data_IF_430633352317
#
_entry.id   IF_430633352317
#
_cell.length_a   1.000
_cell.length_b   1.000
_cell.length_c   1.000
_cell.angle_alpha   90.00
_cell.angle_beta   90.00
_cell.angle_gamma   90.00
#
_symmetry.space_group_name_H-M   'P 1'
#
loop_
_entity.id
_entity.type
_entity.pdbx_description
1 polymer ?
#
# COMPACT_ATOMS: atom_id res chain seq x y z
N UNK A 1 6.82 52.31 -5.94
CA UNK A 1 5.21 52.57 -5.80
C UNK A 1 4.86 51.82 -7.46
N UNK A 2 5.92 51.56 -8.86
CA UNK A 2 5.16 51.09 -9.95
C UNK A 2 5.54 49.60 -9.35
N UNK A 3 6.47 49.35 -9.03
CA UNK A 3 6.20 47.18 -8.58
C UNK A 3 5.65 46.62 -8.43
N UNK A 4 4.71 47.53 -6.73
CA UNK A 4 3.82 47.13 -5.85
C UNK A 4 2.11 47.00 -6.83
N UNK A 5 2.33 47.42 -7.74
CA UNK A 5 1.09 47.49 -8.92
C UNK A 5 1.32 46.70 -10.28
N UNK A 6 2.31 45.97 -9.81
CA UNK A 6 2.53 45.09 -11.42
C UNK A 6 2.13 43.57 -10.26
N UNK A 7 2.28 43.77 -9.18
CA UNK A 7 2.04 42.27 -8.56
C UNK A 7 0.64 42.09 -7.98
N UNK A 8 -0.49 43.09 -8.22
CA UNK A 8 -1.94 42.57 -8.13
C UNK A 8 -2.36 42.82 -9.21
N UNK A 9 -1.90 42.80 -10.39
CA UNK A 9 -2.52 42.42 -11.43
C UNK A 9 -2.70 40.95 -11.85
N UNK A 10 -1.40 40.11 -11.06
CA UNK A 10 -1.22 38.77 -11.32
C UNK A 10 -2.95 37.95 -10.80
N UNK A 11 -3.41 38.60 -10.09
CA UNK A 11 -4.32 37.59 -9.27
C UNK A 11 -5.79 37.91 -9.61
N UNK A 12 -6.00 38.32 -10.84
CA UNK A 12 -7.73 38.73 -11.41
C UNK A 12 -7.34 37.92 -12.91
N UNK A 13 -6.84 37.23 -12.29
CA UNK A 13 -6.85 36.45 -14.03
C UNK A 13 -8.36 35.23 -13.93
N UNK A 14 -9.16 35.45 -14.32
CA UNK A 14 -10.14 34.73 -13.74
C UNK A 14 -10.20 33.37 -15.01
N UNK A 15 -10.16 32.15 -13.77
CA UNK A 15 -9.79 30.91 -13.79
C UNK A 15 -10.98 30.55 -14.58
N UNK A 16 -10.46 30.47 -16.34
CA UNK A 16 -11.07 30.44 -17.65
C UNK A 16 -10.82 28.81 -18.15
N UNK A 17 -10.82 28.10 -16.91
CA UNK A 17 -10.14 26.42 -17.20
C UNK A 17 -11.54 26.00 -17.31
N UNK A 18 -11.94 24.98 -18.21
CA UNK A 18 -12.95 23.99 -18.08
C UNK A 18 -13.26 23.14 -17.18
N UNK A 19 -14.04 22.76 -16.84
CA UNK A 19 -14.03 21.78 -15.76
C UNK A 19 -13.28 20.71 -16.09
N UNK A 20 -12.94 19.96 -17.33
CA UNK A 20 -12.49 19.10 -17.62
C UNK A 20 -10.53 19.12 -17.48
N UNK A 21 -10.59 20.45 -17.36
CA UNK A 21 -9.27 20.79 -17.32
C UNK A 21 -8.90 21.11 -15.60
N UNK A 22 -9.89 21.64 -15.05
CA UNK A 22 -9.62 21.75 -13.59
C UNK A 22 -9.37 20.18 -13.09
N UNK A 23 -10.07 19.59 -13.12
CA UNK A 23 -10.07 18.05 -12.66
C UNK A 23 -9.14 17.63 -13.02
N UNK A 24 -8.69 17.62 -14.04
CA UNK A 24 -7.24 16.46 -14.91
C UNK A 24 -5.83 17.65 -14.17
N UNK A 25 -6.35 18.71 -14.53
CA UNK A 25 -5.19 19.66 -14.14
C UNK A 25 -3.99 19.38 -14.31
N UNK A 26 -2.39 19.05 -13.63
CA UNK A 26 -1.59 18.86 -14.03
C UNK A 26 -1.14 17.29 -13.87
N UNK A 27 -2.65 16.62 -13.94
CA UNK A 27 -2.26 15.12 -13.20
C UNK A 27 -2.08 14.63 -11.80
N UNK A 28 -1.87 15.63 -11.21
CA UNK A 28 -1.94 15.51 -9.47
C UNK A 28 -3.23 15.10 -8.45
N UNK A 29 -4.80 15.88 -9.32
CA UNK A 29 -5.74 15.35 -8.90
C UNK A 29 -6.14 13.98 -9.04
N UNK A 30 -5.74 13.34 -10.59
CA UNK A 30 -5.62 12.03 -10.84
C UNK A 30 -4.86 11.16 -9.44
N UNK A 31 -3.57 11.28 -9.47
CA UNK A 31 -3.02 10.73 -8.19
C UNK A 31 -3.64 10.89 -6.50
N UNK A 32 -4.06 11.84 -6.44
CA UNK A 32 -4.73 12.07 -5.15
C UNK A 32 -6.22 11.34 -5.02
N UNK A 33 -6.71 11.38 -6.37
CA UNK A 33 -7.98 10.04 -6.48
C UNK A 33 -7.80 8.81 -6.44
N UNK A 34 -6.27 8.34 -6.77
CA UNK A 34 -6.02 7.07 -7.13
C UNK A 34 -5.45 6.66 -5.40
N UNK A 35 -5.14 7.28 -4.92
CA UNK A 35 -4.43 7.70 -3.33
C UNK A 35 -5.98 7.20 -2.77
N UNK A 36 -7.15 8.33 -2.64
CA UNK A 36 -8.26 7.86 -1.94
C UNK A 36 -9.25 6.52 -2.49
N UNK A 37 -9.24 6.06 -3.91
CA UNK A 37 -9.49 5.17 -4.13
C UNK A 37 -9.32 3.80 -3.53
N UNK A 38 -7.54 3.97 -3.18
CA UNK A 38 -7.16 2.81 -2.54
C UNK A 38 -7.43 2.84 -0.77
N UNK A 39 -7.70 4.01 -0.28
CA UNK A 39 -8.43 4.43 1.18
C UNK A 39 -9.42 3.65 1.02
N UNK A 40 -10.29 3.68 0.21
CA UNK A 40 -12.18 3.52 0.17
C UNK A 40 -11.94 1.71 0.35
N UNK A 41 -11.35 1.64 -1.02
CA UNK A 41 -10.85 -0.44 -1.12
C UNK A 41 -10.56 -0.82 -0.22
N UNK A 42 -9.47 -0.11 1.05
CA UNK A 42 -8.94 -0.95 1.76
C UNK A 42 -9.69 -1.13 2.76
N UNK A 43 -10.42 -0.06 3.31
CA UNK A 43 -11.46 0.01 4.29
C UNK A 43 -12.70 -0.72 3.97
N UNK A 44 -13.07 -0.78 2.70
CA UNK A 44 -14.28 -1.86 2.57
C UNK A 44 -13.67 -3.29 2.86
N UNK A 45 -12.55 -3.60 2.59
CA UNK A 45 -11.75 -4.86 2.44
C UNK A 45 -11.76 -5.11 4.23
N UNK A 46 -12.00 -3.88 4.64
CA UNK A 46 -11.73 -4.35 6.41
C UNK A 46 -13.28 -4.68 6.66
N UNK A 47 -14.06 -3.92 6.05
CA UNK A 47 -15.27 -4.06 6.85
C UNK A 47 -16.08 -5.00 6.81
N UNK A 48 -15.83 -5.72 5.27
CA UNK A 48 -16.51 -6.95 4.69
C UNK A 48 -15.34 -8.22 6.05
N UNK A 49 -14.60 -8.31 6.14
CA UNK A 49 -13.73 -9.41 7.27
C UNK A 49 -14.31 -8.90 8.37
N UNK A 50 -14.67 -7.62 9.00
CA UNK A 50 -15.14 -7.56 10.38
C UNK A 50 -16.38 -8.30 10.25
N UNK A 51 -17.08 -8.42 9.14
CA UNK A 51 -18.84 -8.64 9.12
C UNK A 51 -18.69 -10.12 9.06
N UNK A 52 -17.34 -11.01 8.67
CA UNK A 52 -17.20 -12.21 8.28
C UNK A 52 -17.95 -12.74 6.99
N UNK A 53 -18.01 -12.28 5.99
CA UNK A 53 -18.77 -12.08 4.61
C UNK A 53 -17.59 -11.76 3.70
N UNK A 54 -18.00 -12.77 2.31
CA UNK A 54 -17.56 -12.97 1.04
C UNK A 54 -17.88 -11.79 0.43
N UNK A 55 -17.39 -11.44 -1.14
CA UNK A 55 -17.87 -10.67 -1.72
C UNK A 55 -18.49 -11.49 -2.53
N UNK A 56 -19.61 -10.69 -3.06
CA UNK A 56 -20.45 -11.83 -3.75
C UNK A 56 -19.75 -12.95 -4.89
N UNK A 57 -18.86 -12.15 -5.87
CA UNK A 57 -18.24 -12.64 -6.74
C UNK A 57 -17.19 -13.87 -6.00
N UNK A 58 -16.92 -13.83 -5.10
CA UNK A 58 -16.43 -14.91 -4.23
C UNK A 58 -16.89 -16.29 -3.81
N UNK A 59 -18.10 -15.18 -3.33
CA UNK A 59 -19.29 -16.91 -3.42
C UNK A 59 -19.86 -17.70 -4.66
N UNK A 60 -20.14 -16.65 -5.75
CA UNK A 60 -20.57 -17.00 -6.71
C UNK A 60 -18.90 -18.04 -7.16
N UNK A 61 -17.60 -18.21 -7.55
CA UNK A 61 -16.23 -18.47 -8.15
C UNK A 61 -16.42 -19.59 -6.82
N UNK A 62 -16.45 -19.56 -5.11
CA UNK A 62 -15.78 -20.72 -4.65
C UNK A 62 -17.50 -21.75 -5.07
N UNK A 63 -18.33 -21.32 -5.22
CA UNK A 63 -19.84 -22.05 -4.90
C UNK A 63 -20.57 -22.15 -3.52
N UNK A 64 -20.04 -21.38 -2.57
CA UNK A 64 -20.09 -21.54 -1.63
C UNK A 64 -20.23 -20.30 -0.54
N UNK A 65 -21.13 -19.96 0.68
CA UNK A 65 -20.77 -18.49 1.40
C UNK A 65 -19.86 -18.84 2.67
N UNK A 66 -18.85 -17.95 3.28
CA UNK A 66 -18.43 -17.73 3.87
C UNK A 66 -18.79 -18.76 5.31
N UNK A 67 -19.92 -18.47 5.55
CA UNK A 67 -20.88 -19.23 6.65
C UNK A 67 -20.77 -20.95 6.17
N UNK A 68 -21.04 -21.10 5.24
CA UNK A 68 -21.08 -22.68 4.75
C UNK A 68 -19.18 -23.03 5.18
N UNK A 69 -18.92 -22.29 4.45
CA UNK A 69 -17.10 -22.88 4.30
C UNK A 69 -16.49 -22.82 5.96
N UNK A 70 -17.64 -22.11 6.99
CA UNK A 70 -17.34 -22.56 8.35
C UNK A 70 -17.71 -23.43 8.95
N UNK A 71 -18.79 -23.98 9.05
CA UNK A 71 -19.41 -25.08 9.04
C UNK A 71 -18.50 -26.50 8.41
N UNK A 72 -17.81 -26.49 7.59
CA UNK A 72 -16.50 -27.39 7.19
C UNK A 72 -15.57 -28.09 8.00
N UNK A 73 -14.86 -26.51 8.81
CA UNK A 73 -13.65 -26.74 9.34
C UNK A 73 -13.72 -25.43 10.52
N UNK A 74 -14.83 -25.57 11.51
CA UNK A 74 -15.18 -24.46 12.27
C UNK A 74 -14.49 -22.70 11.99
N UNK A 75 -14.51 -22.72 11.19
CA UNK A 75 -14.01 -21.21 10.60
C UNK A 75 -13.01 -21.06 10.05
N UNK A 76 -11.72 -22.08 10.40
CA UNK A 76 -10.12 -21.50 10.26
C UNK A 76 -9.65 -21.53 8.70
N UNK A 77 -10.53 -22.14 8.00
CA UNK A 77 -10.66 -21.62 6.38
C UNK A 77 -10.67 -19.86 6.14
N UNK A 78 -11.68 -19.74 6.69
CA UNK A 78 -12.60 -18.31 6.59
C UNK A 78 -11.83 -17.56 7.41
N UNK A 79 -11.19 -17.77 8.38
CA UNK A 79 -10.11 -16.82 9.78
C UNK A 79 -8.62 -16.69 8.86
N UNK A 80 -8.84 -18.06 8.09
CA UNK A 80 -6.82 -17.84 7.37
C UNK A 80 -7.23 -16.64 6.09
N UNK A 81 -8.33 -17.15 5.75
CA UNK A 81 -8.41 -15.40 4.53
C UNK A 81 -8.63 -14.41 5.36
N UNK A 82 -9.84 -14.21 5.73
CA UNK A 82 -9.43 -12.91 6.25
C UNK A 82 -8.49 -12.26 7.46
N UNK A 83 -7.77 -12.95 7.69
CA UNK A 83 -6.46 -12.61 8.39
C UNK A 83 -5.40 -11.98 6.74
N UNK A 84 -5.71 -12.45 5.95
CA UNK A 84 -5.03 -12.05 4.52
C UNK A 84 -5.36 -10.68 4.02
N UNK A 85 -6.84 -10.86 4.46
CA UNK A 85 -7.63 -9.88 3.59
C UNK A 85 -7.37 -8.30 4.59
N UNK A 86 -7.61 -8.90 5.88
CA UNK A 86 -7.29 -7.55 6.93
C UNK A 86 -6.16 -6.95 7.18
N UNK A 87 -4.40 -7.29 6.64
CA UNK A 87 -3.60 -7.03 6.56
C UNK A 87 -3.25 -6.37 5.10
N UNK A 88 -3.82 -6.89 4.01
CA UNK A 88 -4.48 -6.43 2.48
C UNK A 88 -4.89 -4.90 3.18
N UNK A 89 -5.91 -5.00 3.34
CA UNK A 89 -6.91 -3.48 3.41
C UNK A 89 -6.20 -2.95 4.24
N UNK A 90 -5.43 -2.74 5.54
CA UNK A 90 -4.30 -2.29 6.23
C UNK A 90 -2.99 -1.48 5.07
N UNK A 91 -2.58 -2.03 4.49
CA UNK A 91 -1.69 -2.18 3.45
C UNK A 91 -1.93 -1.12 2.77
N UNK A 92 -3.36 -1.46 1.56
CA UNK A 92 -3.42 -0.40 1.02
C UNK A 92 -4.33 1.12 1.64
N UNK A 93 -5.28 1.03 2.48
CA UNK A 93 -5.11 2.18 3.44
C UNK A 93 -3.70 3.05 3.37
N UNK A 94 -2.53 2.49 4.01
CA UNK A 94 -1.31 2.94 3.88
C UNK A 94 -0.63 3.69 2.90
N UNK A 95 -1.10 2.47 1.97
CA UNK A 95 -0.28 3.25 0.15
C UNK A 95 -1.00 4.21 -0.35
N UNK A 96 -2.58 4.16 -0.08
CA UNK A 96 -3.38 5.41 -0.49
C UNK A 96 -3.58 7.00 0.23
N UNK A 97 -2.88 6.50 1.63
CA UNK A 97 -2.36 7.81 2.44
C UNK A 97 -0.72 8.28 1.94
N UNK A 98 -0.05 7.80 1.79
CA UNK A 98 1.43 7.64 1.45
C UNK A 98 1.11 8.55 -0.28
N UNK A 99 0.38 7.81 -1.23
CA UNK A 99 0.28 8.28 -2.25
C UNK A 99 -0.37 9.63 -2.55
N UNK A 100 -1.40 10.06 -1.50
CA UNK A 100 -1.65 11.33 -0.93
C UNK A 100 -0.80 12.28 -0.92
N UNK A 101 -0.30 11.93 0.24
CA UNK A 101 1.43 12.51 0.76
C UNK A 101 2.29 13.00 -0.71
N UNK A 102 2.52 11.56 -1.53
CA UNK A 102 3.61 12.14 -2.47
C UNK A 102 2.81 12.98 -3.14
N UNK A 103 1.39 13.17 -3.77
CA UNK A 103 1.07 13.82 -4.81
C UNK A 103 1.05 15.39 -4.01
N UNK A 104 0.25 15.72 -3.15
CA UNK A 104 0.44 16.93 -2.58
C UNK A 104 1.76 17.45 -2.12
N UNK A 105 2.43 16.77 -1.53
CA UNK A 105 3.88 17.56 -1.31
C UNK A 105 5.05 17.54 -2.07
N UNK A 106 5.57 16.42 -2.04
CA UNK A 106 7.28 16.58 -2.91
C UNK A 106 6.39 16.69 -4.85
N UNK A 107 5.67 16.27 -5.05
CA UNK A 107 5.09 16.05 -6.17
C UNK A 107 4.54 17.72 -6.58
N UNK A 108 3.91 18.18 -5.98
CA UNK A 108 3.60 19.69 -6.03
C UNK A 108 4.83 20.56 -6.09
N UNK A 109 5.85 20.26 -5.74
CA UNK A 109 7.03 20.84 -5.31
C UNK A 109 8.18 20.16 -7.02
N UNK A 110 7.24 19.54 -7.44
CA UNK A 110 8.10 18.90 -9.10
C UNK A 110 9.04 18.28 -8.78
N UNK A 111 9.18 17.39 -7.65
CA UNK A 111 10.36 16.70 -7.43
C UNK A 111 10.20 15.55 -8.26
N UNK A 112 10.90 15.08 -9.36
CA UNK A 112 11.45 14.00 -9.86
C UNK A 112 11.06 12.75 -9.59
N UNK A 113 12.06 12.55 -8.17
CA UNK A 113 11.89 10.75 -7.33
C UNK A 113 10.66 11.05 -6.90
N UNK A 114 9.68 11.80 -6.48
CA UNK A 114 7.77 11.22 -6.08
C UNK A 114 7.52 10.58 -7.23
N UNK A 115 7.67 11.30 -8.46
CA UNK A 115 7.43 10.77 -9.49
C UNK A 115 7.64 8.89 -9.84
N UNK A 116 9.05 9.30 -9.73
CA UNK A 116 9.46 8.21 -9.83
C UNK A 116 9.31 6.74 -8.67
N UNK A 117 8.64 7.46 -7.81
CA UNK A 117 8.33 6.64 -6.92
C UNK A 117 6.87 6.00 -6.85
N UNK A 118 5.99 6.64 -7.54
CA UNK A 118 5.15 5.95 -8.08
C UNK A 118 5.28 4.85 -9.27
N UNK A 119 5.36 5.90 -9.96
CA UNK A 119 5.80 4.46 -11.33
C UNK A 119 6.77 3.42 -10.68
N UNK A 120 7.64 2.84 -9.72
CA UNK A 120 8.23 1.84 -9.11
C UNK A 120 7.01 1.31 -8.65
N UNK A 121 6.44 2.20 -7.71
CA UNK A 121 5.44 1.31 -6.64
C UNK A 121 4.21 0.75 -7.15
N UNK A 122 3.73 1.55 -8.25
CA UNK A 122 2.84 0.98 -8.87
C UNK A 122 2.77 -0.11 -9.65
N UNK A 123 4.07 -0.17 -10.52
CA UNK A 123 4.73 -1.85 -11.22
C UNK A 123 3.68 -2.32 -10.43
N UNK A 124 4.31 -2.68 -8.98
CA UNK A 124 4.75 -3.98 -8.42
C UNK A 124 3.07 -3.78 -7.39
N UNK A 125 1.90 -2.64 -7.17
CA UNK A 125 0.97 -3.09 -6.65
C UNK A 125 -0.18 -3.17 -7.88
N UNK A 126 0.11 -2.82 -8.86
CA UNK A 126 -0.66 -3.17 -9.80
C UNK A 126 -0.30 -4.58 -10.72
N UNK A 127 0.64 -4.95 -10.73
CA UNK A 127 1.61 -6.01 -11.57
C UNK A 127 0.82 -7.22 -10.36
N UNK A 128 0.64 -7.13 -9.26
CA UNK A 128 0.21 -8.26 -7.97
C UNK A 128 -1.15 -8.06 -7.73
N UNK A 129 -1.70 -6.82 -8.20
CA UNK A 129 -2.83 -7.16 -8.42
C UNK A 129 -4.04 -7.42 -9.52
N UNK A 130 -3.19 -7.35 -10.68
CA UNK A 130 -3.59 -7.58 -12.12
C UNK A 130 -3.27 -9.60 -12.02
N UNK A 131 -2.14 -10.34 -11.11
CA UNK A 131 -1.81 -11.62 -11.14
C UNK A 131 -3.24 -12.64 -10.70
N UNK A 132 -4.82 -11.71 -10.61
CA UNK A 132 -6.02 -12.63 -10.51
C UNK A 132 -6.00 -13.16 -11.82
N UNK A 133 -6.02 -12.44 -12.97
CA UNK A 133 -5.85 -13.42 -14.43
C UNK A 133 -5.36 -14.11 -14.72
N UNK A 134 -4.51 -14.51 -14.16
CA UNK A 134 -3.39 -16.09 -13.90
C UNK A 134 -4.62 -17.10 -13.13
N UNK A 135 -5.23 -16.94 -12.46
CA UNK A 135 -5.96 -17.61 -11.76
C UNK A 135 -7.20 -17.74 -12.12
N UNK A 136 -7.65 -17.25 -13.29
CA UNK A 136 -8.85 -17.39 -14.00
C UNK A 136 -10.12 -16.87 -13.13
N UNK A 137 -9.86 -15.62 -12.54
CA UNK A 137 -10.42 -14.95 -11.33
C UNK A 137 -10.63 -13.70 -11.43
N UNK A 138 -11.30 -13.63 -12.54
CA UNK A 138 -11.86 -12.14 -12.87
C UNK A 138 -13.40 -12.25 -13.01
N UNK A 139 -13.78 -11.30 -12.18
CA UNK A 139 -15.32 -10.72 -11.97
C UNK A 139 -15.56 -8.83 -12.11
N UNK A 140 -16.81 -9.13 -12.07
CA UNK A 140 -17.11 -7.49 -12.32
C UNK A 140 -16.69 -6.33 -11.46
N UNK A 141 -16.23 -6.69 -9.62
CA UNK A 141 -15.34 -5.64 -9.25
C UNK A 141 -13.97 -5.29 -9.16
N UNK A 142 -13.36 -6.68 -9.38
CA UNK A 142 -11.99 -6.64 -10.04
C UNK A 142 -12.24 -5.34 -11.41
N UNK A 143 -12.62 -6.07 -12.36
CA UNK A 143 -12.73 -5.40 -13.47
C UNK A 143 -13.34 -3.91 -13.41
N UNK A 144 -14.25 -3.52 -12.40
CA UNK A 144 -14.68 -2.25 -11.73
C UNK A 144 -12.92 -1.24 -11.32
N UNK A 145 -12.93 -2.34 -10.10
CA UNK A 145 -11.80 -1.41 -9.80
C UNK A 145 -10.18 -1.19 -10.86
N UNK A 146 -10.26 -2.17 -12.00
CA UNK A 146 -9.04 -1.94 -12.53
C UNK A 146 -9.12 -0.77 -13.85
N UNK A 147 -10.77 -0.62 -13.83
CA UNK A 147 -10.63 0.31 -14.88
C UNK A 147 -10.85 1.62 -14.68
N UNK A 148 -11.43 1.85 -13.03
CA UNK A 148 -11.11 3.06 -12.30
C UNK A 148 -9.96 3.38 -12.22
N UNK A 149 -9.11 2.52 -10.95
CA UNK A 149 -7.96 2.86 -10.82
C UNK A 149 -6.76 3.15 -11.66
N UNK A 150 -6.62 2.16 -12.29
CA UNK A 150 -5.30 2.41 -12.94
C UNK A 150 -5.40 3.42 -14.03
N UNK A 151 -6.69 3.39 -15.07
CA UNK A 151 -6.52 4.38 -15.75
C UNK A 151 -6.13 6.04 -14.99
N UNK A 152 -6.85 6.04 -13.79
CA UNK A 152 -6.72 7.36 -13.24
C UNK A 152 -5.06 7.75 -12.91
N UNK A 153 -4.48 6.63 -12.47
CA UNK A 153 -2.93 6.34 -11.87
C UNK A 153 -1.86 6.96 -13.20
N UNK A 154 -1.84 6.02 -14.40
CA UNK A 154 -1.65 6.51 -15.52
C UNK A 154 -1.52 7.39 -16.21
N UNK A 155 -3.06 7.76 -16.28
CA UNK A 155 -3.06 9.18 -16.75
C UNK A 155 -2.74 10.79 -15.84
N UNK A 156 -2.32 10.40 -14.77
CA UNK A 156 -2.20 11.22 -13.43
C UNK A 156 -0.66 11.20 -13.97
N UNK A 157 0.09 10.17 -14.00
CA UNK A 157 1.53 10.07 -14.07
C UNK A 157 1.95 10.10 -15.52
N UNK A 158 0.99 10.38 -16.50
CA UNK A 158 1.72 10.71 -17.71
C UNK A 158 1.49 12.45 -17.64
N UNK A 159 0.47 13.19 -17.57
CA UNK A 159 0.32 14.21 -17.34
C UNK A 159 1.18 15.09 -16.08
N UNK A 160 1.42 14.70 -15.04
CA UNK A 160 2.28 14.88 -14.06
C UNK A 160 3.69 14.83 -14.54
N UNK A 161 4.20 14.20 -15.21
CA UNK A 161 5.60 14.24 -16.35
C UNK A 161 6.16 15.66 -16.78
N UNK A 162 5.38 15.76 -17.67
CA UNK A 162 5.67 17.70 -17.85
C UNK A 162 5.91 18.38 -16.92
N UNK A 163 5.14 18.13 -15.84
CA UNK A 163 5.37 19.42 -14.79
C UNK A 163 6.94 19.26 -13.96
N UNK A 164 7.75 18.44 -14.30
CA UNK A 164 8.55 17.58 -13.09
C UNK A 164 10.10 18.74 -13.63
N UNK A 165 10.31 19.19 -12.62
CA UNK A 165 11.70 19.85 -12.64
C UNK A 165 12.91 18.95 -12.88
N UNK A 166 14.39 19.47 -13.89
CA UNK A 166 15.38 18.41 -14.07
C UNK A 166 15.90 18.27 -13.12
N UNK A 167 16.71 17.21 -13.05
CA UNK A 167 16.82 16.22 -13.94
C UNK A 167 15.96 15.33 -13.51
N UNK A 168 14.83 14.88 -14.23
CA UNK A 168 13.46 14.11 -14.66
C UNK A 168 14.23 12.43 -14.64
N UNK A 169 14.73 12.18 -14.67
CA UNK A 169 15.80 10.46 -14.34
C UNK A 169 15.67 9.78 -13.44
N UNK A 170 15.20 8.95 -13.53
CA UNK A 170 15.02 7.60 -12.05
C UNK A 170 16.34 7.96 -11.31
N UNK A 171 17.92 8.13 -11.65
CA UNK A 171 18.52 8.71 -11.02
C UNK A 171 18.22 9.72 -9.71
N UNK A 172 17.30 10.18 -9.59
CA UNK A 172 16.53 10.90 -8.79
C UNK A 172 16.49 10.31 -7.44
N UNK A 173 16.04 8.56 -7.95
CA UNK A 173 15.84 7.76 -6.44
C UNK A 173 17.11 7.49 -5.84
N UNK A 174 17.90 7.43 -6.20
CA UNK A 174 19.32 7.43 -5.72
C UNK A 174 19.78 8.79 -4.55
N UNK A 175 19.24 9.97 -4.80
CA UNK A 175 19.66 11.21 -4.56
C UNK A 175 19.06 10.81 -2.87
N UNK A 176 19.59 10.91 -1.95
CA UNK A 176 19.10 11.15 -0.38
C UNK A 176 18.86 13.02 -0.18
N UNK A 177 17.72 13.14 0.40
CA UNK A 177 16.91 13.90 0.12
C UNK A 177 17.57 15.06 1.47
N UNK A 178 18.55 14.80 2.45
CA UNK A 178 19.42 15.34 3.15
C UNK A 178 20.69 14.33 3.34
N UNK A 179 21.36 15.43 3.86
CA UNK A 179 23.12 14.92 4.21
C UNK A 179 22.55 14.26 6.21
N UNK A 180 22.94 13.10 6.06
CA UNK A 180 22.72 12.40 8.13
C UNK A 180 23.92 12.45 8.24
N UNK A 181 24.32 12.64 9.23
CA UNK A 181 25.14 11.93 10.15
C UNK A 181 24.80 10.22 10.84
N UNK A 182 25.02 9.49 10.44
CA UNK A 182 24.65 7.97 10.40
C UNK A 182 24.17 7.43 11.81
N UNK A 183 25.69 8.22 13.38
CA UNK A 183 25.50 7.84 13.69
C UNK A 183 24.66 8.75 15.09
N UNK A 184 24.41 9.86 14.27
CA UNK A 184 23.38 10.75 15.13
C UNK A 184 21.93 10.37 15.37
N UNK A 185 21.55 10.35 16.45
CA UNK A 185 20.19 9.93 16.78
C UNK A 185 18.74 10.14 15.17
N UNK A 186 18.88 11.01 14.41
CA UNK A 186 18.82 11.18 13.58
C UNK A 186 18.63 10.07 12.33
N UNK A 187 19.83 10.01 12.32
CA UNK A 187 20.79 9.07 11.37
C UNK A 187 20.28 7.53 11.69
N UNK A 188 20.38 6.80 12.81
CA UNK A 188 19.88 5.67 13.40
C UNK A 188 18.47 5.83 13.04
N UNK A 189 17.34 6.36 13.22
CA UNK A 189 15.95 6.66 13.38
C UNK A 189 15.82 6.45 11.99
N UNK A 190 16.54 7.15 10.98
CA UNK A 190 16.48 6.42 9.17
C UNK A 190 16.89 5.87 8.87
N UNK A 191 17.71 4.87 9.55
CA UNK A 191 18.51 3.56 9.08
C UNK A 191 17.48 2.48 9.73
N UNK A 192 16.98 2.65 11.13
CA UNK A 192 15.66 1.46 11.05
C UNK A 192 14.59 2.11 9.72
N UNK A 193 13.86 2.84 9.91
CA UNK A 193 12.63 2.76 9.09
C UNK A 193 13.74 2.34 7.50
N UNK A 194 14.21 2.87 7.16
CA UNK A 194 14.94 2.37 5.54
C UNK A 194 14.98 0.54 6.08
N UNK A 195 15.59 0.02 6.73
CA UNK A 195 15.60 -1.36 7.64
C UNK A 195 14.36 -1.98 7.25
N UNK A 196 13.56 -1.12 7.43
CA UNK A 196 12.05 -2.13 7.79
C UNK A 196 11.34 -2.00 6.58
N UNK A 197 11.47 -0.50 5.67
CA UNK A 197 11.18 -0.24 4.29
C UNK A 197 11.66 -1.69 3.92
N UNK A 198 13.15 -2.06 3.39
CA UNK A 198 13.73 -3.01 3.36
C UNK A 198 12.85 -4.71 3.54
N UNK A 199 13.11 -4.75 4.86
CA UNK A 199 11.81 -5.95 4.86
C UNK A 199 10.65 -6.03 4.84
N UNK A 200 9.92 -5.21 4.64
CA UNK A 200 8.82 -5.43 3.93
C UNK A 200 8.68 -5.56 2.58
N UNK A 201 9.85 -5.08 1.53
CA UNK A 201 10.09 -5.31 0.40
C UNK A 201 10.02 -6.64 0.01
N UNK A 202 11.12 -7.38 1.42
CA UNK A 202 11.54 -8.84 0.87
C UNK A 202 10.38 -9.61 1.45
N UNK A 203 9.49 -9.31 2.65
CA UNK A 203 8.64 -10.26 3.10
C UNK A 203 7.16 -10.25 2.15
N UNK A 204 6.95 -8.61 1.67
CA UNK A 204 6.03 -8.75 0.93
C UNK A 204 6.67 -9.54 -0.92
N UNK A 205 7.37 -9.84 -0.96
CA UNK A 205 8.34 -10.55 -2.47
C UNK A 205 7.88 -12.00 -1.96
N UNK A 206 7.95 -12.24 -1.11
CA UNK A 206 8.04 -13.52 -0.05
C UNK A 206 6.81 -14.21 -0.35
N UNK A 207 5.94 -13.39 0.27
CA UNK A 207 4.54 -13.69 0.57
C UNK A 207 3.57 -14.04 -0.80
N UNK A 208 4.09 -12.87 -2.00
CA UNK A 208 3.82 -12.94 -3.29
C UNK A 208 4.19 -14.16 -4.08
N UNK A 209 5.22 -14.26 -3.75
CA UNK A 209 6.12 -15.73 -4.59
C UNK A 209 5.79 -16.97 -3.71
N UNK A 210 4.91 -17.56 -2.86
CA UNK A 210 4.47 -17.80 -1.84
C UNK A 210 2.80 -17.89 -2.09
N UNK A 211 2.37 -16.98 -2.71
CA UNK A 211 1.10 -16.95 -3.22
C UNK A 211 0.87 -17.46 -4.59
N UNK A 212 1.87 -17.23 -5.38
CA UNK A 212 1.87 -17.24 -6.44
C UNK A 212 2.08 -18.54 -7.23
N UNK A 213 2.94 -19.83 -6.37
CA UNK A 213 3.74 -21.24 -6.17
C UNK A 213 3.11 -21.83 -5.63
N UNK A 214 3.66 -22.43 -4.06
CA UNK A 214 3.42 -23.11 -3.30
C UNK A 214 1.76 -22.53 -2.45
N UNK A 215 1.36 -21.40 -2.34
CA UNK A 215 0.23 -20.80 -1.80
C UNK A 215 0.54 -20.86 -0.03
N UNK A 216 0.48 -21.72 0.02
CA UNK A 216 1.27 -22.15 1.90
C UNK A 216 2.29 -22.33 2.27
N UNK A 217 2.79 -21.86 3.70
CA UNK A 217 3.29 -22.35 4.31
C UNK A 217 3.02 -23.56 5.64
N UNK A 218 3.64 -23.93 6.43
CA UNK A 218 3.90 -25.03 7.00
C UNK A 218 2.65 -24.53 8.07
N UNK A 219 3.22 -23.38 8.22
CA UNK A 219 2.00 -22.56 9.55
C UNK A 219 0.70 -22.47 9.10
N UNK A 220 0.40 -22.63 7.82
CA UNK A 220 -0.72 -22.23 7.45
C UNK A 220 -1.36 -23.14 7.61
N UNK A 221 -1.01 -24.28 7.22
CA UNK A 221 -1.83 -25.72 7.12
C UNK A 221 -2.22 -26.27 8.82
N UNK A 222 -1.13 -25.87 9.49
CA UNK A 222 -1.32 -26.09 11.32
C UNK A 222 -2.28 -25.34 11.81
N UNK A 223 -2.44 -24.32 11.04
CA UNK A 223 -3.28 -23.11 11.69
C UNK A 223 -4.92 -23.95 11.28
N UNK A 224 -5.00 -23.95 9.76
CA UNK A 224 -6.25 -24.68 9.12
C UNK A 224 -6.88 -26.35 9.58
N UNK A 225 -5.48 -26.86 10.03
CA UNK A 225 -5.64 -28.25 10.85
C UNK A 225 -6.33 -29.12 9.21
N UNK A 226 -5.38 -28.58 7.88
CA UNK A 226 -5.83 -29.29 6.85
C UNK A 226 -4.93 -29.58 5.79
N UNK A 227 -5.04 -30.48 5.32
CA UNK A 227 -3.79 -30.60 4.37
C UNK A 227 -4.06 -30.45 2.58
N UNK A 228 -3.47 -30.21 2.30
CA UNK A 228 -3.43 -29.17 0.90
C UNK A 228 -5.09 -30.12 -0.11
N UNK A 229 -4.38 -31.31 -0.07
CA UNK A 229 -5.49 -32.47 -0.25
C UNK A 229 -7.16 -32.19 -0.40
N UNK A 230 -7.00 -31.75 0.82
CA UNK A 230 -8.47 -31.79 1.67
C UNK A 230 -8.88 -30.32 1.07
N UNK A 231 -8.11 -29.23 0.86
CA UNK A 231 -9.08 -28.29 0.65
C UNK A 231 -9.11 -28.39 -0.88
N UNK A 232 -8.85 -29.08 -1.43
CA UNK A 232 -9.17 -29.22 -2.77
C UNK A 232 -10.30 -30.29 -2.95
N UNK A 233 -10.09 -30.86 -1.98
CA UNK A 233 -11.63 -31.83 -2.11
C UNK A 233 -12.79 -30.93 -1.60
N UNK A 234 -12.50 -30.06 -0.81
CA UNK A 234 -13.49 -28.89 -0.06
C UNK A 234 -14.12 -28.01 -1.27
N UNK A 235 -13.06 -27.36 -2.21
CA UNK A 235 -13.18 -27.23 -3.76
C UNK A 235 -11.89 -26.80 -4.18
N UNK A 236 -12.08 -27.09 -5.28
CA UNK A 236 -11.49 -26.97 -6.49
C UNK A 236 -10.41 -25.41 -6.81
N UNK A 237 -11.94 -24.83 -6.28
CA UNK A 237 -11.23 -23.17 -6.55
C UNK A 237 -11.10 -22.44 -5.34
N UNK A 238 -10.83 -23.15 -4.27
CA UNK A 238 -10.23 -22.94 -2.84
C UNK A 238 -8.82 -22.10 -3.11
N UNK A 239 -8.00 -23.31 -3.60
CA UNK A 239 -6.54 -22.71 -3.18
C UNK A 239 -6.23 -21.30 -4.12
N UNK A 240 -6.77 -21.19 -5.79
CA UNK A 240 -6.76 -20.97 -6.40
C UNK A 240 -6.69 -19.45 -6.49
N UNK A 241 -7.97 -18.85 -5.50
CA UNK A 241 -8.68 -18.23 -4.38
C UNK A 241 -7.98 -17.46 -3.56
N UNK A 242 -7.74 -18.29 -2.50
CA UNK A 242 -6.26 -18.11 -1.65
C UNK A 242 -4.96 -17.82 -2.08
N UNK A 243 -4.74 -18.29 -3.44
CA UNK A 243 -3.36 -17.88 -3.99
C UNK A 243 -3.82 -16.59 -4.59
N UNK A 244 -4.63 -16.19 -4.94
CA UNK A 244 -4.99 -14.57 -5.26
C UNK A 244 -4.58 -13.42 -4.41
N UNK A 245 -5.50 -13.69 -3.14
CA UNK A 245 -5.33 -13.14 -1.76
C UNK A 245 -3.85 -12.56 -1.66
N UNK A 246 -2.92 -14.10 -1.54
CA UNK A 246 -2.24 -13.96 -0.99
C UNK A 246 -1.20 -12.85 -1.93
N UNK A 247 -1.11 -13.28 -3.27
CA UNK A 247 -0.40 -12.27 -4.31
C UNK A 247 -0.95 -10.58 -4.06
N UNK A 248 -1.97 -10.72 -4.21
CA UNK A 248 -2.44 -9.06 -3.80
C UNK A 248 -2.12 -8.22 -2.57
N UNK A 249 -1.86 -9.51 -1.31
CA UNK A 249 -1.37 -9.04 0.28
C UNK A 249 0.20 -8.99 -0.03
N UNK A 250 0.91 -10.02 -0.50
CA UNK A 250 2.68 -9.55 -0.57
C UNK A 250 2.60 -8.56 -1.23
N UNK A 251 1.81 -8.51 -2.74
CA UNK A 251 1.91 -7.08 -3.16
C UNK A 251 2.19 -5.60 -3.38
N UNK A 252 0.64 -5.70 -2.20
CA UNK A 252 0.72 -4.79 -1.36
C UNK A 252 1.60 -4.09 -0.07
N UNK A 253 1.88 -5.12 0.83
CA UNK A 253 3.23 -4.71 1.54
C UNK A 253 4.48 -4.66 1.16
N UNK A 254 4.51 -4.72 -0.20
CA UNK A 254 6.31 -4.84 -0.94
C UNK A 254 5.94 -3.65 -1.34
N UNK A 255 4.94 -2.83 -1.71
CA UNK A 255 4.75 -1.51 -2.24
C UNK A 255 4.51 -0.69 -1.12
N UNK A 256 3.70 -1.04 0.01
CA UNK A 256 4.18 0.06 1.00
C UNK A 256 5.65 -0.02 1.31
N UNK A 257 6.54 -1.25 1.37
CA UNK A 257 7.80 -1.10 1.23
C UNK A 257 8.54 0.05 0.70
N UNK A 258 8.15 -0.23 -0.83
CA UNK A 258 8.91 0.34 -1.65
C UNK A 258 8.69 2.09 -1.39
N UNK A 259 7.45 2.48 -1.14
CA UNK A 259 6.93 3.50 -1.22
C UNK A 259 7.45 4.40 0.12
N UNK A 260 7.87 3.52 1.51
CA UNK A 260 8.18 4.49 2.52
C UNK A 260 9.76 4.21 2.56
N UNK A 261 10.55 3.65 1.54
CA UNK A 261 11.26 3.36 1.39
C UNK A 261 12.31 4.93 0.41
N UNK A 262 11.52 4.73 -0.48
CA UNK A 262 11.71 6.44 -1.03
C UNK A 262 11.44 7.78 -0.48
N UNK A 263 10.03 7.60 0.10
CA UNK A 263 10.23 8.66 1.21
C UNK A 263 10.93 8.88 2.20
N UNK A 264 11.50 8.01 3.22
CA UNK A 264 12.65 7.74 3.83
C UNK A 264 14.12 8.64 3.33
N UNK A 265 14.44 7.39 2.23
CA UNK A 265 15.22 7.94 1.55
C UNK A 265 15.27 9.68 0.71
N UNK A 266 14.49 9.75 -0.19
CA UNK A 266 14.35 11.28 -1.36
C UNK A 266 13.86 12.56 -0.19
N UNK A 267 13.00 12.09 0.59
CA UNK A 267 12.43 13.40 0.88
C UNK A 267 13.14 14.43 1.91
N UNK A 268 13.01 15.49 2.06
CA UNK A 268 13.77 16.21 2.75
C UNK A 268 12.89 15.88 4.59
N UNK A 269 13.51 16.05 6.00
CA UNK A 269 12.66 15.94 6.70
C UNK A 269 11.68 17.06 6.51
N UNK A 270 10.99 16.70 7.51
CA UNK A 270 9.72 17.30 7.20
C UNK A 270 8.76 16.89 8.86
N UNK A 271 7.74 17.85 8.98
CA UNK A 271 6.80 17.35 9.77
C UNK A 271 5.11 16.69 9.18
N UNK A 272 5.43 16.94 7.81
CA UNK A 272 4.46 15.89 7.36
C UNK A 272 4.48 14.51 6.64
N UNK A 273 5.35 14.59 6.66
CA UNK A 273 6.62 13.02 6.52
C UNK A 273 6.87 12.51 7.81
N UNK A 274 6.93 13.02 8.44
CA UNK A 274 6.74 12.33 9.92
C UNK A 274 5.36 12.00 10.19
N UNK A 275 4.31 12.88 9.93
CA UNK A 275 3.00 12.58 10.18
C UNK A 275 2.46 11.21 9.33
N UNK A 276 2.72 11.50 8.06
CA UNK A 276 2.24 10.42 7.05
C UNK A 276 2.59 9.21 7.32
N UNK A 277 4.08 9.21 8.06
CA UNK A 277 4.98 7.70 8.29
C UNK A 277 3.97 7.23 9.45
N UNK A 278 3.54 7.91 10.57
CA UNK A 278 3.25 7.76 11.98
C UNK A 278 1.63 7.13 10.87
N UNK A 279 1.14 7.87 10.41
CA UNK A 279 -0.40 7.37 10.28
C UNK A 279 -0.14 5.85 9.33
N UNK A 280 0.69 6.05 8.22
CA UNK A 280 0.28 4.63 7.77
C UNK A 280 1.11 3.23 7.99
N UNK A 281 2.06 3.69 8.96
CA UNK A 281 2.81 2.46 10.42
C UNK A 281 1.52 2.04 11.32
N UNK A 282 0.61 3.56 12.12
CA UNK A 282 -0.11 3.15 12.97
C UNK A 282 -1.04 1.69 12.15
N UNK A 283 -1.62 1.90 10.94
CA UNK A 283 -2.57 1.38 10.37
C UNK A 283 -2.03 0.13 9.55
N UNK A 284 -1.04 0.61 8.99
CA UNK A 284 -0.63 -1.01 8.40
C UNK A 284 -0.26 -1.93 9.21
N UNK A 285 0.52 -1.15 10.66
CA UNK A 285 1.15 -2.48 11.85
C UNK A 285 0.12 -3.03 12.34
N UNK A 286 -0.92 -2.01 12.86
CA UNK A 286 -2.39 -2.71 13.82
C UNK A 286 -3.21 -3.55 13.08
N UNK A 287 -2.68 -3.25 11.42
CA UNK A 287 -4.10 -4.25 11.15
C UNK A 287 -3.16 -5.69 10.96
N UNK A 288 -1.90 -5.76 10.32
CA UNK A 288 -1.33 -6.86 10.12
C UNK A 288 -0.94 -7.91 11.56
N UNK A 289 -0.92 -6.64 12.34
CA UNK A 289 -1.13 -7.62 14.02
C UNK A 289 -2.09 -7.82 14.89
N UNK A 290 -2.72 -7.12 14.70
CA UNK A 290 -4.32 -6.70 15.13
C UNK A 290 -5.11 -7.66 14.91
N UNK A 291 -4.72 -8.28 13.70
CA UNK A 291 -5.92 -9.60 12.97
C UNK A 291 -5.78 -10.83 14.10
N UNK A 292 -4.67 -11.55 13.63
CA UNK A 292 -3.88 -11.92 14.32
C UNK A 292 -4.61 -12.57 16.12
N UNK A 293 -4.69 -12.06 16.95
CA UNK A 293 -5.34 -12.09 17.98
C UNK A 293 -7.16 -12.83 17.53
N UNK A 294 -7.41 -12.21 16.74
CA UNK A 294 -9.21 -12.22 16.42
C UNK A 294 -9.52 -12.91 15.62
N UNK A 295 -8.67 -13.47 14.74
CA UNK A 295 -8.61 -14.80 14.10
C UNK A 295 -8.17 -16.27 14.84
N UNK A 296 -7.26 -15.87 15.75
CA UNK A 296 -6.64 -16.83 16.60
C UNK A 296 -5.45 -17.62 15.61
N UNK A 297 -4.81 -16.79 15.20
CA UNK A 297 -3.66 -17.02 14.00
C UNK A 297 -2.41 -16.96 15.08
N UNK A 298 -1.94 -17.34 16.20
CA UNK A 298 -0.86 -16.59 16.85
C UNK A 298 -0.05 -17.64 17.09
N UNK A 299 0.99 -17.64 15.53
CA UNK A 299 2.23 -18.29 15.99
C UNK A 299 2.88 -17.31 15.67
N UNK A 300 4.10 -17.49 16.99
CA UNK A 300 4.89 -16.45 17.27
C UNK A 300 5.84 -16.43 15.76
N UNK A 301 6.71 -17.34 14.97
CA UNK A 301 7.22 -17.30 14.22
C UNK A 301 6.94 -16.51 12.73
N UNK A 302 5.47 -16.49 12.76
CA UNK A 302 4.77 -16.10 11.86
C UNK A 302 4.25 -14.40 11.68
N UNK A 303 4.48 -14.30 13.14
CA UNK A 303 4.10 -12.79 13.47
C UNK A 303 5.45 -12.00 14.07
N UNK A 304 6.20 -12.53 14.10
CA UNK A 304 7.55 -11.81 15.09
C UNK A 304 8.51 -10.98 13.86
N UNK A 305 8.34 -11.58 12.66
CA UNK A 305 8.52 -10.05 11.78
C UNK A 305 7.84 -8.49 11.78
N UNK A 306 6.49 -8.99 11.68
CA UNK A 306 5.71 -7.54 11.77
C UNK A 306 5.92 -7.03 13.15
N UNK A 307 5.82 -7.96 14.41
CA UNK A 307 6.05 -7.15 16.07
C UNK A 307 7.73 -6.50 15.58
N UNK A 308 8.67 -6.96 15.57
CA UNK A 308 10.34 -6.90 15.09
C UNK A 308 9.81 -5.32 13.98
N UNK A 309 8.72 -5.58 12.65
CA UNK A 309 9.21 -4.63 12.24
C UNK A 309 8.40 -2.82 12.82
N UNK A 310 7.09 -3.30 13.80
CA UNK A 310 6.71 -2.09 14.06
C UNK A 310 7.39 -1.46 15.25
N UNK A 311 8.14 -2.30 15.92
CA UNK A 311 9.01 -2.21 17.45
C UNK A 311 9.88 -1.06 16.67
N UNK A 312 10.99 -1.59 15.45
CA UNK A 312 12.62 -0.84 14.80
C UNK A 312 11.08 0.47 14.25
N UNK A 313 10.11 0.31 13.84
CA UNK A 313 9.41 1.67 12.53
C UNK A 313 9.37 2.62 14.15
N UNK A 314 8.40 2.43 15.38
CA UNK A 314 8.08 3.66 16.14
C UNK A 314 9.69 3.81 16.78
N UNK A 315 10.83 3.06 17.06
CA UNK A 315 11.51 3.49 17.40
C UNK A 315 12.36 4.85 16.53
N UNK A 316 12.57 4.25 15.33
CA UNK A 316 12.46 5.04 13.97
C UNK A 316 11.97 6.14 14.04
N UNK A 317 10.72 6.51 14.08
CA UNK A 317 9.93 7.43 14.23
C UNK A 317 9.86 8.32 15.50
N UNK A 318 10.35 7.97 16.44
CA UNK A 318 10.48 8.35 18.17
C UNK A 318 11.98 9.04 17.77
N UNK A 319 13.09 8.77 17.48
CA UNK A 319 14.27 9.13 17.38
C UNK A 319 14.63 10.14 15.77
N UNK A 320 13.80 9.99 14.86
CA UNK A 320 13.31 11.27 13.63
C UNK A 320 12.69 12.26 14.15
N UNK A 321 11.60 12.50 15.35
CA UNK A 321 10.60 13.19 16.06
C UNK A 321 11.19 14.97 15.49
N UNK A 322 11.89 14.86 16.72
CA UNK A 322 12.74 16.70 16.82
C UNK A 322 13.08 17.21 15.48
N UNK A 323 14.37 16.33 14.51
CA UNK A 323 14.84 16.85 13.69
C UNK A 323 13.66 16.65 12.15
N UNK A 324 12.75 16.27 12.46
CA UNK A 324 11.54 16.44 11.39
C UNK A 324 10.56 17.45 11.70
N UNK A 325 10.85 18.35 12.96
CA UNK A 325 9.95 19.14 13.52
C UNK A 325 10.66 20.88 13.23
N UNK A 326 11.47 20.46 13.48
CA UNK A 326 12.53 21.40 13.46
C UNK A 326 13.04 22.04 12.31
N UNK A 327 12.94 21.73 10.82
CA UNK A 327 12.70 21.75 9.46
C UNK A 327 12.07 22.57 9.22
N UNK A 328 11.43 23.88 10.03
CA UNK A 328 10.18 24.98 9.31
C UNK A 328 11.55 26.19 9.57
#
# INVERSE_FOLDING_TARGET
MQEAIRDDRRDDRRDDRGIPEALLGDGRPLLLLSGLELILAGGFALFLSANKQFLPHDVHYLGMTAEQLCGINNCRVVYFMFHDRVAFGGALIAIGALYMWLAEFPLRQRQAWAWWAFVVSGIFGFGSFLAYLGYGYLDTWHGVATLLIIPCFVTGLVKSRSCLQAPRGIRSLFRPGAAVTWLSPFGVGRALLLVVAGGMIAGGLTVMTFGMTRVFVPQDLRFMGLARSDLQTISTRLIPLIAHDRAGFGGAICTTGITVLFCVWCARPSRSLWQILCLAGVVGFAAAIGVHPIVGYNDLLHLAPAIVGALMFIVGLILSWKPMRASE
#
